data_IF_095482404595
#
_entry.id   IF_095482404595
#
_cell.length_a   1.000
_cell.length_b   1.000
_cell.length_c   1.000
_cell.angle_alpha   90.00
_cell.angle_beta   90.00
_cell.angle_gamma   90.00
#
_symmetry.space_group_name_H-M   'P 1'
#
loop_
_entity.id
_entity.type
_entity.pdbx_description
1 polymer ?
#
# COMPACT_ATOMS: atom_id res chain seq x y z
N UNK A 1 5.38 -5.42 37.12
CA UNK A 1 4.37 -5.40 36.48
C UNK A 1 4.54 -4.65 34.93
N UNK A 2 4.36 -5.46 34.21
CA UNK A 2 4.61 -4.83 32.72
C UNK A 2 3.43 -4.23 31.86
N UNK A 3 3.08 -2.81 31.67
CA UNK A 3 2.46 -1.90 31.31
C UNK A 3 2.44 -2.51 30.20
N UNK A 4 2.14 -3.45 29.87
CA UNK A 4 1.96 -3.29 27.95
C UNK A 4 0.92 -2.26 27.93
N UNK A 5 1.67 -0.99 26.92
CA UNK A 5 0.52 -0.14 26.45
C UNK A 5 -0.23 -0.64 25.94
N UNK A 6 -1.94 -0.55 26.51
CA UNK A 6 -2.74 -1.10 25.33
C UNK A 6 -2.93 -0.12 24.28
N UNK A 7 -3.26 -0.76 23.18
CA UNK A 7 -3.26 0.46 21.80
C UNK A 7 -4.89 1.23 22.39
N UNK A 8 -5.04 2.68 22.55
CA UNK A 8 -5.97 3.79 22.72
C UNK A 8 -6.99 3.51 21.10
N UNK A 9 -8.46 3.43 21.25
CA UNK A 9 -9.22 3.62 20.67
C UNK A 9 -9.40 4.22 19.32
N UNK A 10 -8.49 5.04 19.13
CA UNK A 10 -8.30 6.30 18.02
C UNK A 10 -6.72 5.26 17.13
N UNK A 11 -6.06 4.46 18.06
CA UNK A 11 -5.03 3.55 17.20
C UNK A 11 -6.05 2.41 16.60
N UNK A 12 -6.80 1.63 17.18
CA UNK A 12 -7.66 0.71 17.13
C UNK A 12 -8.30 1.12 15.72
N UNK A 13 -9.17 2.73 15.63
CA UNK A 13 -10.00 2.43 14.79
C UNK A 13 -9.11 2.81 13.73
N UNK A 14 -7.81 3.95 13.75
CA UNK A 14 -6.98 3.69 12.51
C UNK A 14 -6.39 2.74 11.68
N UNK A 15 -6.33 1.17 12.83
CA UNK A 15 -6.13 -0.06 12.44
C UNK A 15 -6.86 -0.76 11.23
N UNK A 16 -8.07 -0.60 11.86
CA UNK A 16 -9.28 -1.23 11.26
C UNK A 16 -9.37 -0.23 10.02
N UNK A 17 -8.90 0.92 9.96
CA UNK A 17 -9.21 1.97 8.81
C UNK A 17 -8.40 1.74 7.61
N UNK A 18 -7.54 1.27 7.97
CA UNK A 18 -6.46 0.61 6.63
C UNK A 18 -7.01 -0.22 5.96
N UNK A 19 -6.75 -0.26 4.55
CA UNK A 19 -7.53 -1.55 3.65
C UNK A 19 -6.70 -2.36 3.89
N UNK A 20 -7.17 -3.70 4.44
CA UNK A 20 -6.66 -4.89 4.05
C UNK A 20 -5.74 -5.09 3.47
N UNK A 21 -5.59 -4.58 1.98
CA UNK A 21 -4.77 -4.53 0.82
C UNK A 21 -3.07 -3.81 0.95
N UNK A 22 -3.16 -2.98 2.16
CA UNK A 22 -1.97 -2.10 2.67
C UNK A 22 -1.21 -3.03 3.50
N UNK A 23 -1.83 -4.19 4.63
CA UNK A 23 -0.80 -5.11 4.79
C UNK A 23 -0.32 -5.99 3.99
N UNK A 24 -0.67 -6.36 2.97
CA UNK A 24 0.00 -7.35 1.92
C UNK A 24 1.12 -6.34 1.25
N UNK A 25 0.83 -5.27 0.81
CA UNK A 25 2.33 -4.24 0.59
C UNK A 25 3.08 -3.87 1.55
N UNK A 26 2.52 -3.82 2.66
CA UNK A 26 3.87 -3.84 3.79
C UNK A 26 4.28 -5.17 4.23
N UNK A 27 3.75 -6.35 3.91
CA UNK A 27 4.03 -7.69 3.73
C UNK A 27 5.25 -7.62 2.79
N UNK A 28 5.13 -8.07 1.24
CA UNK A 28 5.97 -7.87 0.44
C UNK A 28 6.97 -6.60 0.38
N UNK A 29 6.83 -5.64 0.94
CA UNK A 29 7.59 -4.26 0.82
C UNK A 29 8.88 -4.96 1.89
N UNK A 30 8.58 -5.10 3.07
CA UNK A 30 9.21 -5.92 4.29
C UNK A 30 10.38 -6.92 3.90
N UNK A 31 9.69 -8.00 2.92
CA UNK A 31 10.44 -8.82 1.46
C UNK A 31 11.90 -8.35 0.91
N UNK A 32 11.25 -7.60 0.33
CA UNK A 32 11.86 -6.67 -0.34
C UNK A 32 13.00 -5.91 0.22
N UNK A 33 13.05 -5.14 1.29
CA UNK A 33 13.84 -4.01 2.44
C UNK A 33 14.58 -5.56 2.64
N UNK A 34 14.35 -6.66 3.53
CA UNK A 34 15.30 -7.35 3.67
C UNK A 34 16.00 -8.06 2.57
N UNK A 35 15.65 -8.19 1.44
CA UNK A 35 16.53 -8.67 0.44
C UNK A 35 17.43 -7.70 0.18
N UNK A 36 17.30 -6.48 -0.02
CA UNK A 36 18.01 -5.54 -0.21
C UNK A 36 19.06 -4.79 0.63
N UNK A 37 18.44 -4.93 1.93
CA UNK A 37 19.12 -4.13 2.92
C UNK A 37 18.74 -5.12 4.51
N UNK A 38 19.62 -6.06 4.50
CA UNK A 38 20.08 -6.81 5.56
C UNK A 38 19.94 -6.28 6.61
N UNK A 39 21.22 -5.42 7.10
CA UNK A 39 21.69 -4.91 7.78
C UNK A 39 21.26 -3.64 8.36
N UNK A 40 20.18 -3.20 8.04
CA UNK A 40 19.80 -1.87 8.51
C UNK A 40 19.46 -1.97 9.77
N UNK A 41 19.32 -0.80 10.43
CA UNK A 41 18.81 -0.47 11.78
C UNK A 41 17.57 -1.00 11.86
N UNK A 42 16.85 -0.91 12.61
CA UNK A 42 15.62 -1.51 12.73
C UNK A 42 14.24 0.03 12.54
N UNK A 43 15.07 1.18 12.94
CA UNK A 43 14.05 2.10 12.76
C UNK A 43 14.10 2.55 10.97
N UNK A 44 15.52 2.26 10.69
CA UNK A 44 15.33 2.72 8.87
C UNK A 44 15.09 1.98 8.19
N UNK A 45 15.37 0.49 8.84
CA UNK A 45 14.26 -0.64 7.84
C UNK A 45 12.84 -0.04 7.83
N UNK A 46 12.58 -0.33 9.08
CA UNK A 46 10.78 -0.02 8.95
C UNK A 46 10.59 1.37 8.29
N UNK A 47 11.10 2.48 8.27
CA UNK A 47 10.65 3.54 7.46
C UNK A 47 11.29 3.08 5.81
N UNK A 48 11.92 2.28 5.51
CA UNK A 48 12.22 1.80 4.17
C UNK A 48 10.80 0.68 3.96
N UNK A 49 10.28 0.25 4.97
CA UNK A 49 9.35 -1.18 4.61
C UNK A 49 8.36 0.22 4.32
N UNK A 50 7.98 0.99 5.26
CA UNK A 50 6.99 1.94 4.89
C UNK A 50 6.48 2.68 3.45
N UNK A 51 7.74 3.17 3.46
CA UNK A 51 7.96 4.36 2.15
C UNK A 51 7.46 3.12 0.75
N UNK A 52 8.25 1.80 0.98
CA UNK A 52 8.21 0.85 -0.32
C UNK A 52 7.14 0.34 -0.44
N UNK A 53 6.01 0.04 0.72
CA UNK A 53 4.78 -0.53 0.62
C UNK A 53 3.76 0.39 -0.05
N UNK A 54 3.84 2.24 0.91
CA UNK A 54 3.48 3.13 -0.27
C UNK A 54 3.57 3.23 -1.80
N UNK A 55 4.70 3.29 -2.02
CA UNK A 55 5.33 3.16 -3.43
C UNK A 55 4.32 2.00 -4.28
N UNK A 56 4.16 1.04 -3.69
CA UNK A 56 3.88 -0.27 -4.64
C UNK A 56 2.06 0.13 -4.38
N UNK A 57 1.32 0.79 -3.35
CA UNK A 57 0.30 0.98 -3.48
C UNK A 57 -0.20 2.15 -4.38
N UNK A 58 0.67 3.07 -4.32
CA UNK A 58 0.60 4.09 -5.62
C UNK A 58 0.95 3.78 -6.89
N UNK A 59 1.38 2.65 -7.18
CA UNK A 59 1.46 2.43 -8.49
C UNK A 59 0.87 1.64 -9.09
N UNK A 60 -0.05 0.33 -8.29
CA UNK A 60 -1.30 -0.57 -7.94
C UNK A 60 -2.00 0.36 -8.51
N UNK A 61 -2.86 1.83 -7.97
CA UNK A 61 -3.84 2.28 -8.09
C UNK A 61 -3.62 2.99 -9.35
N UNK A 62 -2.38 3.80 -9.45
CA UNK A 62 -2.28 4.25 -11.03
C UNK A 62 -2.21 3.31 -12.50
N UNK A 63 -2.15 1.95 -11.89
CA UNK A 63 -2.93 1.03 -13.09
C UNK A 63 -3.96 0.75 -13.18
N UNK A 64 -4.47 0.56 -12.07
CA UNK A 64 -6.31 0.51 -12.18
C UNK A 64 -7.13 2.05 -12.71
N UNK A 65 -5.89 3.28 -12.42
CA UNK A 65 -6.54 4.44 -13.15
C UNK A 65 -6.49 4.54 -14.71
N UNK A 66 -5.31 3.72 -15.09
CA UNK A 66 -5.26 3.24 -16.23
C UNK A 66 -5.92 2.42 -17.38
N UNK A 67 -6.17 1.35 -16.52
CA UNK A 67 -7.59 0.72 -17.30
C UNK A 67 -8.81 1.19 -17.22
N UNK A 68 -9.22 1.92 -16.49
CA UNK A 68 -10.28 2.69 -16.14
C UNK A 68 -10.45 3.66 -17.63
N UNK A 69 -9.54 4.39 -17.43
CA UNK A 69 -9.47 5.20 -18.66
C UNK A 69 -9.07 4.50 -20.01
N UNK A 70 -8.95 3.77 -20.26
CA UNK A 70 -8.77 2.82 -21.57
C UNK A 70 -10.71 2.01 -21.60
N UNK A 71 -10.88 1.66 -20.80
CA UNK A 71 -12.32 1.02 -20.65
C UNK A 71 -13.30 2.66 -21.17
N UNK A 72 -13.30 3.36 -20.79
CA UNK A 72 -13.93 4.96 -21.15
C UNK A 72 -13.80 5.56 -22.35
N UNK A 73 -12.58 5.38 -22.65
CA UNK A 73 -12.11 5.61 -23.94
C UNK A 73 -12.53 4.95 -25.62
N UNK A 74 -12.39 3.69 -24.83
CA UNK A 74 -13.35 2.51 -25.69
C UNK A 74 -14.75 2.69 -25.74
N UNK A 75 -15.45 3.25 -24.70
CA UNK A 75 -17.35 3.14 -25.09
C UNK A 75 -17.49 4.59 -25.50
N UNK A 76 -16.58 5.18 -25.88
CA UNK A 76 -16.61 6.55 -26.30
C UNK A 76 -16.66 6.52 -27.84
N UNK A 77 -15.83 5.79 -28.06
CA UNK A 77 -15.36 5.52 -29.64
C UNK A 77 -16.02 4.66 -30.18
N UNK A 78 -16.68 3.50 -29.49
CA UNK A 78 -17.89 2.77 -29.77
C UNK A 78 -19.20 3.56 -30.48
N UNK A 79 -19.39 4.70 -29.70
CA UNK A 79 -20.43 5.37 -29.76
C UNK A 79 -20.34 6.30 -30.90
N UNK A 80 -19.27 6.71 -31.35
CA UNK A 80 -19.38 7.89 -32.62
C UNK A 80 -19.72 6.64 -33.95
N UNK A 81 -19.78 5.70 -34.30
CA UNK A 81 -19.68 4.66 -35.42
C UNK A 81 -21.05 3.81 -35.24
N UNK A 82 -22.00 4.87 -34.34
CA UNK A 82 -23.26 4.54 -34.89
C UNK A 82 -24.59 5.47 -34.84
#
# INVERSE_FOLDING_TARGET
MNSGNKPTEAQIQRRNDIPAQFYEWITEARKLVNQHFPNEVSSAHNAMVIETAKSMMMMHKLGEIEMAINDIVFELDDREET
#
